data_IF_339853352952
#
_entry.id   IF_339853352952
#
_cell.length_a   1.000
_cell.length_b   1.000
_cell.length_c   1.000
_cell.angle_alpha   90.00
_cell.angle_beta   90.00
_cell.angle_gamma   90.00
#
_symmetry.space_group_name_H-M   'P 1'
#
loop_
_entity.id
_entity.type
_entity.pdbx_description
1 polymer ?
#
# COMPACT_ATOMS: atom_id res chain seq x y z
N UNK A 1 9.48 -17.83 -6.99
CA UNK A 1 8.10 -17.42 -7.36
C UNK A 1 7.95 -17.07 -8.66
N UNK A 2 7.86 -17.67 -10.34
CA UNK A 2 7.80 -17.29 -11.02
C UNK A 2 6.42 -17.48 -11.98
N UNK A 3 5.33 -17.20 -11.51
CA UNK A 3 4.11 -16.64 -12.10
C UNK A 3 3.88 -15.33 -12.80
N UNK A 4 3.23 -14.75 -13.94
CA UNK A 4 3.05 -13.87 -14.59
C UNK A 4 1.67 -12.97 -13.05
N UNK A 5 1.96 -11.97 -13.24
CA UNK A 5 0.96 -10.99 -12.26
C UNK A 5 -0.50 -10.42 -13.49
N UNK A 6 -1.04 -10.56 -13.77
CA UNK A 6 -2.05 -9.99 -14.33
C UNK A 6 -3.20 -9.31 -14.03
N UNK A 7 -3.07 -7.84 -14.20
CA UNK A 7 -4.37 -7.08 -13.43
C UNK A 7 -5.44 -6.39 -15.04
N UNK A 8 -6.77 -6.84 -14.49
CA UNK A 8 -7.60 -6.47 -15.55
C UNK A 8 -8.07 -5.30 -14.79
N UNK A 9 -8.00 -3.91 -15.45
CA UNK A 9 -9.11 -3.12 -15.05
C UNK A 9 -10.44 -3.56 -15.50
N UNK A 10 -11.81 -3.51 -14.45
CA UNK A 10 -12.94 -3.27 -14.90
C UNK A 10 -13.13 -1.58 -15.64
N UNK A 11 -13.54 -2.38 -17.15
CA UNK A 11 -14.46 -1.24 -17.53
C UNK A 11 -15.74 -0.56 -16.90
N UNK A 12 -14.95 0.69 -16.17
CA UNK A 12 -16.62 1.53 -15.69
C UNK A 12 -17.09 1.96 -16.96
N UNK A 13 -18.41 2.05 -17.08
CA UNK A 13 -18.96 2.00 -17.97
C UNK A 13 -18.94 3.09 -19.23
N UNK A 14 -18.35 4.28 -18.86
CA UNK A 14 -18.60 5.67 -19.53
C UNK A 14 -16.71 6.01 -19.54
N UNK A 15 -16.27 5.34 -19.80
CA UNK A 15 -14.55 5.92 -19.87
C UNK A 15 -13.99 5.38 -21.29
N UNK A 16 -13.93 6.45 -22.53
CA UNK A 16 -13.51 5.96 -23.63
C UNK A 16 -11.82 5.80 -23.20
N UNK A 17 -11.61 4.60 -24.20
CA UNK A 17 -10.29 3.67 -24.34
C UNK A 17 -9.61 5.18 -25.40
N UNK A 18 -9.06 6.08 -24.81
CA UNK A 18 -8.37 6.97 -25.67
C UNK A 18 -6.91 6.73 -25.28
N UNK A 19 -6.20 5.44 -25.64
CA UNK A 19 -4.69 5.83 -25.31
C UNK A 19 -3.81 6.74 -25.94
N UNK A 20 -4.04 8.00 -26.15
CA UNK A 20 -3.67 9.23 -26.47
C UNK A 20 -3.21 10.28 -25.81
N UNK A 21 -2.44 10.26 -25.51
CA UNK A 21 -1.43 11.48 -24.84
C UNK A 21 -2.33 13.00 -24.63
N UNK A 22 -1.43 13.18 -23.48
CA UNK A 22 -0.84 14.36 -22.88
C UNK A 22 -1.96 15.21 -22.16
N UNK A 23 -3.57 15.18 -21.73
CA UNK A 23 -4.24 16.42 -21.57
C UNK A 23 -5.48 16.17 -20.67
N UNK A 24 -5.21 15.53 -19.29
CA UNK A 24 -6.12 14.86 -18.74
C UNK A 24 -6.12 14.94 -16.75
N UNK A 25 -5.32 16.00 -16.51
CA UNK A 25 -5.07 16.40 -14.84
C UNK A 25 -6.84 17.08 -15.20
N UNK A 26 -7.84 16.08 -14.44
CA UNK A 26 -8.73 16.72 -13.30
C UNK A 26 -9.72 15.57 -12.89
N UNK A 27 -9.74 14.46 -13.50
CA UNK A 27 -11.52 13.72 -13.36
C UNK A 27 -11.10 12.20 -13.59
N UNK A 28 -10.02 11.25 -12.66
CA UNK A 28 -10.61 9.79 -12.49
C UNK A 28 -11.54 9.47 -11.67
N UNK A 29 -12.73 8.68 -12.19
CA UNK A 29 -13.51 8.32 -11.27
C UNK A 29 -12.47 6.64 -10.79
N UNK A 30 -13.22 6.27 -9.03
CA UNK A 30 -12.59 5.17 -8.70
C UNK A 30 -12.54 4.30 -9.68
N UNK A 31 -11.25 3.96 -9.49
CA UNK A 31 -11.14 2.67 -10.60
C UNK A 31 -11.03 1.24 -9.45
N UNK A 32 -11.75 0.43 -10.22
CA UNK A 32 -11.98 -0.51 -9.69
C UNK A 32 -11.21 -1.96 -10.59
N UNK A 33 -10.26 -2.62 -10.44
CA UNK A 33 -9.48 -3.68 -10.70
C UNK A 33 -8.90 -4.86 -10.63
N UNK A 34 -9.16 -5.85 -10.78
CA UNK A 34 -9.28 -7.56 -10.68
C UNK A 34 -7.45 -7.85 -10.07
N UNK A 35 -6.63 -8.29 -9.68
CA UNK A 35 -5.30 -8.49 -9.92
C UNK A 35 -5.85 -9.72 -9.75
N UNK A 36 -5.25 -10.55 -10.55
CA UNK A 36 -4.72 -12.17 -10.80
C UNK A 36 -3.30 -12.31 -10.16
N UNK A 37 -2.92 -12.80 -9.33
CA UNK A 37 -1.60 -13.49 -8.71
C UNK A 37 -1.57 -14.64 -8.95
N UNK A 38 -0.36 -15.05 -10.21
CA UNK A 38 -0.18 -16.45 -10.25
C UNK A 38 -1.74 -17.34 -10.85
N UNK A 39 -1.50 -18.52 -11.42
CA UNK A 39 -2.41 -19.55 -11.80
C UNK A 39 -3.38 -19.48 -11.27
N UNK A 40 -3.14 -19.95 -9.54
CA UNK A 40 -3.26 -20.73 -8.56
C UNK A 40 -3.41 -20.02 -7.39
N UNK A 41 -3.10 -18.48 -7.40
CA UNK A 41 -2.80 -17.51 -5.59
C UNK A 41 -4.44 -17.43 -5.05
N UNK A 42 -4.68 -15.81 -6.37
CA UNK A 42 -5.38 -15.23 -6.09
C UNK A 42 -6.06 -14.44 -6.86
N UNK A 43 -7.45 -14.05 -6.92
CA UNK A 43 -8.16 -12.70 -7.56
C UNK A 43 -8.28 -11.58 -6.59
N UNK A 44 -7.90 -10.71 -6.62
CA UNK A 44 -7.99 -9.45 -5.71
C UNK A 44 -9.01 -8.51 -6.62
N UNK A 45 -10.26 -7.97 -5.93
CA UNK A 45 -9.97 -6.59 -6.32
C UNK A 45 -9.84 -5.59 -5.44
N UNK A 46 -9.08 -4.28 -6.47
CA UNK A 46 -8.67 -3.65 -5.90
C UNK A 46 -9.01 -2.18 -6.17
N UNK A 47 -9.37 -1.13 -4.96
CA UNK A 47 -9.82 -0.26 -5.04
C UNK A 47 -8.27 0.71 -5.62
N UNK A 48 -9.05 1.31 -6.37
CA UNK A 48 -7.85 3.00 -6.19
C UNK A 48 -8.49 3.98 -6.78
N UNK A 49 -7.93 4.71 -5.56
CA UNK A 49 -9.51 6.02 -5.44
C UNK A 49 -8.81 7.13 -6.25
N UNK A 50 -9.56 7.85 -7.15
CA UNK A 50 -9.10 9.07 -7.65
C UNK A 50 -8.82 10.30 -7.31
N UNK A 51 -9.44 10.04 -6.09
CA UNK A 51 -9.85 11.30 -5.01
C UNK A 51 -9.97 10.58 -3.61
N UNK A 52 -9.67 11.54 -2.36
CA UNK A 52 -9.96 10.88 -1.03
C UNK A 52 -11.23 10.47 -0.77
N UNK A 53 -12.18 11.41 -1.47
CA UNK A 53 -13.59 10.74 -1.60
C UNK A 53 -13.95 9.46 -1.83
N UNK A 54 -13.20 8.97 -2.32
CA UNK A 54 -13.39 7.84 -3.02
C UNK A 54 -12.99 6.78 -2.29
N UNK A 55 -12.03 6.75 -1.07
CA UNK A 55 -12.24 6.20 0.12
C UNK A 55 -13.00 5.73 0.88
N UNK A 56 -13.71 6.31 1.17
CA UNK A 56 -14.85 6.87 2.03
C UNK A 56 -15.97 4.94 2.43
N UNK A 57 -16.13 5.20 0.77
CA UNK A 57 -16.88 3.82 0.39
C UNK A 57 -16.89 2.94 1.50
N UNK A 58 -15.03 1.85 0.37
CA UNK A 58 -14.08 1.24 0.53
C UNK A 58 -14.09 1.35 2.27
N UNK A 59 -13.84 2.41 3.49
CA UNK A 59 -13.65 2.25 4.35
C UNK A 59 -15.00 2.11 5.20
N UNK A 60 -16.12 1.94 4.53
CA UNK A 60 -17.73 1.83 4.57
C UNK A 60 -17.79 0.34 4.80
N UNK A 61 -17.09 -0.56 3.82
CA UNK A 61 -17.65 -1.71 3.70
C UNK A 61 -16.96 -2.46 4.57
N UNK A 62 -15.65 -2.63 4.82
CA UNK A 62 -14.47 -2.95 5.72
C UNK A 62 -14.87 -2.20 6.84
N UNK A 63 -16.25 -1.54 7.74
CA UNK A 63 -15.83 -1.12 9.07
C UNK A 63 -16.40 -2.53 9.78
N UNK A 64 -17.62 -3.11 9.13
CA UNK A 64 -18.56 -4.40 10.17
C UNK A 64 -16.84 -5.69 10.31
N UNK A 65 -15.84 -5.17 9.69
CA UNK A 65 -14.82 -6.76 10.02
C UNK A 65 -14.18 -6.54 10.82
N UNK A 66 -13.54 -5.01 11.36
CA UNK A 66 -12.83 -4.94 12.14
C UNK A 66 -13.48 -4.59 13.20
N UNK A 67 -15.11 -4.32 13.74
CA UNK A 67 -15.88 -3.77 14.55
C UNK A 67 -16.25 -5.32 15.13
N UNK A 68 -16.53 -6.37 14.50
CA UNK A 68 -16.42 -7.74 14.77
C UNK A 68 -15.27 -8.03 15.97
N UNK A 69 -14.36 -7.80 15.33
CA UNK A 69 -12.77 -8.34 15.96
C UNK A 69 -12.82 -8.18 17.07
N UNK A 70 -12.34 -8.77 18.65
CA UNK A 70 -11.72 -8.61 19.62
C UNK A 70 -10.55 -8.17 19.47
N UNK A 71 -10.15 -7.53 20.86
CA UNK A 71 -8.69 -6.83 21.22
C UNK A 71 -7.68 -8.41 20.65
N UNK A 72 -8.37 -9.14 21.36
CA UNK A 72 -7.49 -10.66 21.33
C UNK A 72 -7.51 -11.23 20.12
N UNK A 73 -8.34 -11.20 18.81
CA UNK A 73 -8.65 -11.84 17.58
C UNK A 73 -8.42 -10.48 16.45
N UNK A 74 -7.50 -9.96 16.64
CA UNK A 74 -7.24 -8.69 15.78
C UNK A 74 -7.81 -9.26 14.21
N UNK A 75 -8.08 -8.29 13.51
CA UNK A 75 -8.08 -8.06 12.05
C UNK A 75 -6.55 -8.28 10.92
N UNK A 76 -6.13 -9.05 10.60
CA UNK A 76 -4.78 -8.83 10.33
C UNK A 76 -4.87 -8.25 8.63
N UNK A 77 -4.33 -7.21 8.48
CA UNK A 77 -3.87 -6.82 7.19
C UNK A 77 -2.50 -6.80 6.61
N UNK A 78 -2.43 -6.70 5.28
CA UNK A 78 -1.00 -6.59 4.51
C UNK A 78 -1.05 -5.30 4.21
N UNK A 79 0.31 -4.68 4.64
CA UNK A 79 0.49 -2.91 3.86
C UNK A 79 1.87 -3.30 3.59
N UNK A 80 2.11 -2.23 2.29
CA UNK A 80 3.40 -1.64 2.06
C UNK A 80 3.12 -0.15 1.39
N UNK A 81 4.15 0.43 1.94
CA UNK A 81 4.46 2.21 1.81
C UNK A 81 5.42 2.38 0.44
N UNK A 82 5.07 2.56 -0.50
CA UNK A 82 5.98 2.85 -1.58
C UNK A 82 6.45 3.90 -1.75
N UNK A 83 7.60 4.44 -1.46
CA UNK A 83 8.34 5.74 -1.50
C UNK A 83 8.36 6.05 -3.28
N UNK A 84 8.69 7.45 -3.20
CA UNK A 84 8.89 7.90 -4.16
C UNK A 84 10.16 9.08 -4.35
N UNK A 85 10.05 9.60 -5.11
CA UNK A 85 10.64 10.96 -5.34
C UNK A 85 10.52 12.69 -4.25
N UNK A 86 11.24 12.83 -4.21
CA UNK A 86 11.37 14.11 -2.91
C UNK A 86 10.69 15.05 -4.15
N UNK A 87 9.35 15.70 -3.82
CA UNK A 87 9.08 16.76 -4.35
C UNK A 87 9.57 17.82 -5.08
N UNK A 88 10.67 18.41 -4.38
CA UNK A 88 12.16 19.36 -4.39
C UNK A 88 12.83 19.01 -5.75
N UNK A 89 12.95 17.55 -6.05
CA UNK A 89 13.92 16.57 -7.09
C UNK A 89 12.68 16.57 -8.00
N UNK A 90 11.76 16.73 -8.03
CA UNK A 90 10.56 17.40 -9.26
C UNK A 90 10.83 18.66 -10.17
N UNK A 91 12.36 18.89 -10.87
CA UNK A 91 12.32 19.89 -11.56
C UNK A 91 11.89 19.35 -13.42
N UNK A 92 10.67 20.18 -13.92
CA UNK A 92 10.17 19.36 -15.17
C UNK A 92 10.92 19.92 -16.11
N UNK A 93 12.46 20.80 -16.16
CA UNK A 93 13.27 20.35 -16.86
C UNK A 93 14.83 20.31 -16.76
N UNK A 94 14.99 18.96 -15.21
CA UNK A 94 16.12 18.13 -14.72
C UNK A 94 15.56 17.01 -14.79
N UNK A 95 15.15 16.50 -15.61
CA UNK A 95 14.91 15.02 -15.17
C UNK A 95 15.02 14.28 -14.06
N UNK A 96 14.41 14.00 -12.70
CA UNK A 96 14.16 13.83 -11.08
C UNK A 96 15.07 12.68 -11.70
N UNK A 97 16.92 13.29 -10.65
CA UNK A 97 18.04 12.38 -10.55
C UNK A 97 17.62 11.37 -8.93
N UNK A 98 17.11 10.60 -9.49
CA UNK A 98 16.62 9.90 -7.63
C UNK A 98 16.93 8.34 -7.83
N UNK A 99 16.89 7.70 -7.17
CA UNK A 99 16.46 6.36 -6.70
C UNK A 99 15.07 6.66 -5.89
N UNK A 100 13.99 6.26 -6.21
CA UNK A 100 12.55 6.61 -6.06
C UNK A 100 12.60 5.62 -4.46
N UNK A 101 12.65 4.93 -4.84
CA UNK A 101 13.04 3.71 -3.40
C UNK A 101 14.44 4.28 -2.34
N UNK A 102 14.78 5.03 -2.76
CA UNK A 102 15.63 5.89 -1.43
C UNK A 102 15.16 5.56 -0.30
N UNK A 103 16.09 5.17 0.92
CA UNK A 103 15.06 5.53 2.60
C UNK A 103 14.98 6.80 2.45
N UNK A 104 15.46 7.83 2.01
CA UNK A 104 15.10 9.13 2.69
C UNK A 104 14.13 10.07 1.75
N UNK A 105 13.70 9.05 1.10
CA UNK A 105 12.64 9.23 0.18
C UNK A 105 11.45 9.68 0.89
N UNK A 106 10.18 10.22 0.66
CA UNK A 106 8.72 10.56 0.94
C UNK A 106 8.10 9.52 0.71
N UNK A 107 7.10 8.67 1.38
CA UNK A 107 6.04 7.75 1.17
C UNK A 107 5.14 8.13 0.47
N UNK A 108 4.56 7.72 -0.85
CA UNK A 108 3.85 8.47 -1.81
C UNK A 108 2.70 7.80 -2.37
N UNK A 109 2.43 6.19 -1.51
CA UNK A 109 1.50 5.56 -1.93
C UNK A 109 1.41 4.49 -0.85
N UNK A 110 0.55 4.23 -0.06
CA UNK A 110 0.61 3.01 0.70
C UNK A 110 -0.90 1.72 -0.06
N UNK A 111 -1.02 0.87 -0.39
CA UNK A 111 -1.47 -0.47 -0.34
C UNK A 111 -1.52 -1.43 1.21
N UNK A 112 -2.86 -1.56 0.97
CA UNK A 112 -3.51 -2.38 2.38
C UNK A 112 -4.55 -3.33 1.64
N UNK A 113 -4.12 -4.79 2.31
CA UNK A 113 -4.83 -5.33 1.98
C UNK A 113 -5.48 -6.22 3.17
N UNK A 114 -6.83 -6.47 2.91
CA UNK A 114 -7.82 -7.25 4.46
C UNK A 114 -7.90 -8.53 4.22
N UNK A 115 -6.96 -9.76 2.82
CA UNK A 115 -7.53 -10.72 2.57
C UNK A 115 -8.64 -11.13 1.54
N UNK A 116 -7.97 -12.48 1.30
CA UNK A 116 -9.57 -12.81 0.33
C UNK A 116 -9.62 -12.60 -0.86
N UNK A 117 -9.84 -11.12 -0.97
CA UNK A 117 -10.06 -10.35 -2.19
C UNK A 117 -10.28 -9.10 -2.14
N UNK A 118 -9.80 -8.36 -1.34
CA UNK A 118 -10.00 -6.94 -0.93
C UNK A 118 -8.51 -6.21 -0.75
N UNK A 119 -8.16 -5.64 -1.87
CA UNK A 119 -7.15 -4.42 -1.31
C UNK A 119 -7.11 -3.05 -1.63
N UNK A 120 -6.49 -2.15 -1.35
CA UNK A 120 -6.88 -0.48 -1.18
C UNK A 120 -5.42 0.36 -1.41
N UNK A 121 -5.60 0.62 -2.91
CA UNK A 121 -3.97 1.47 -3.38
C UNK A 121 -4.19 2.63 -2.98
N UNK A 122 -3.99 3.77 -1.87
CA UNK A 122 -4.20 5.28 -1.55
C UNK A 122 -2.86 5.77 -1.74
N UNK A 123 -3.14 6.79 -3.02
CA UNK A 123 -2.13 8.08 -2.86
C UNK A 123 -3.21 9.26 -2.99
N UNK A 124 -2.99 10.03 -1.56
CA UNK A 124 -3.43 11.05 -1.46
C UNK A 124 -2.67 12.45 -2.05
N UNK A 125 -3.50 13.46 -2.45
CA UNK A 125 -2.60 14.53 -3.39
C UNK A 125 -2.12 15.77 -2.06
N UNK A 126 -0.96 16.29 -2.53
CA UNK A 126 -0.23 16.81 -1.56
C UNK A 126 0.53 18.13 -2.38
N UNK A 127 0.71 19.44 -1.89
CA UNK A 127 1.11 20.65 -2.25
C UNK A 127 2.83 20.49 -2.38
N UNK A 128 2.82 20.14 -3.56
CA UNK A 128 4.62 19.42 -3.90
C UNK A 128 5.67 20.86 -3.69
N UNK A 129 5.74 22.17 -4.16
CA UNK A 129 5.88 23.20 -3.82
C UNK A 129 6.53 23.60 -2.18
N UNK A 130 5.34 23.14 -1.31
CA UNK A 130 5.86 22.87 0.27
C UNK A 130 6.18 22.30 1.02
N UNK A 131 6.89 21.20 0.21
CA UNK A 131 7.73 20.34 1.18
C UNK A 131 8.69 20.04 1.32
N UNK A 132 9.46 20.74 2.49
CA UNK A 132 10.32 20.95 2.86
C UNK A 132 11.46 19.96 3.70
N UNK A 133 10.77 18.46 3.34
CA UNK A 133 11.66 17.78 4.47
C UNK A 133 10.69 17.23 5.65
N UNK A 134 10.22 16.07 5.84
CA UNK A 134 9.48 15.51 7.19
C UNK A 134 7.93 15.61 6.53
N UNK A 135 6.59 16.47 7.31
CA UNK A 135 5.73 16.08 7.26
C UNK A 135 5.12 16.64 5.53
N UNK A 136 4.25 15.86 5.10
CA UNK A 136 3.84 15.97 3.44
C UNK A 136 2.54 16.87 3.87
N UNK A 137 2.18 17.88 2.65
CA UNK A 137 1.87 19.33 2.76
C UNK A 137 0.27 18.74 1.85
N UNK A 138 -0.15 17.84 2.40
CA UNK A 138 -1.83 17.09 2.19
C UNK A 138 -2.64 18.50 1.68
N UNK A 139 -3.18 18.60 0.83
CA UNK A 139 -4.32 19.44 0.69
C UNK A 139 -5.38 19.62 1.67
N UNK A 140 -5.86 20.84 1.94
CA UNK A 140 -6.71 20.95 2.92
C UNK A 140 -8.58 20.27 2.95
N UNK A 141 -8.71 19.69 1.63
CA UNK A 141 -9.89 18.83 1.88
C UNK A 141 -9.20 17.33 1.61
N UNK A 142 -8.08 17.05 2.17
CA UNK A 142 -7.24 15.57 2.01
C UNK A 142 -7.50 14.71 3.51
N UNK A 143 -8.91 14.01 3.53
CA UNK A 143 -9.68 13.52 4.56
C UNK A 143 -9.09 12.09 4.52
N UNK A 144 -7.67 11.84 4.91
CA UNK A 144 -6.92 11.28 5.74
C UNK A 144 -7.77 10.55 6.78
N UNK A 145 -8.80 11.14 7.31
CA UNK A 145 -9.38 10.57 8.55
C UNK A 145 -10.07 9.27 8.74
N UNK A 146 -10.37 8.45 8.11
CA UNK A 146 -10.94 7.17 7.68
C UNK A 146 -9.10 5.80 7.58
N UNK A 147 -8.09 6.83 7.19
CA UNK A 147 -7.59 6.44 6.75
C UNK A 147 -6.44 6.08 8.36
N UNK A 148 -6.66 7.42 8.82
CA UNK A 148 -6.45 7.25 10.25
C UNK A 148 -6.40 6.46 11.64
N UNK A 149 -8.41 6.59 11.37
CA UNK A 149 -8.76 6.22 12.13
C UNK A 149 -8.69 4.59 12.21
N UNK A 150 -8.26 4.28 10.91
CA UNK A 150 -8.32 2.59 10.51
C UNK A 150 -7.02 2.09 11.14
N UNK A 151 -5.80 2.86 10.84
CA UNK A 151 -4.50 2.53 10.85
C UNK A 151 -4.49 2.40 12.49
N UNK A 152 -4.90 3.31 13.23
CA UNK A 152 -4.76 3.72 14.84
C UNK A 152 -5.72 2.30 15.38
N UNK A 153 -6.37 2.02 14.63
CA UNK A 153 -7.25 1.21 15.53
C UNK A 153 -6.54 -0.30 16.02
N UNK A 154 -7.15 -0.38 17.34
CA UNK A 154 -5.49 -1.75 18.24
C UNK A 154 -6.54 -2.69 17.62
N UNK A 155 -7.63 -3.04 17.13
CA UNK A 155 -8.20 -4.06 16.75
C UNK A 155 -7.17 -5.03 15.07
N UNK A 156 -7.19 -3.91 14.91
CA UNK A 156 -6.40 -4.47 13.61
C UNK A 156 -4.65 -4.22 13.61
N UNK A 157 -4.18 -5.31 13.24
CA UNK A 157 -2.57 -6.16 12.63
C UNK A 157 -2.43 -5.74 11.73
N UNK A 158 -1.21 -4.42 11.34
CA UNK A 158 -0.54 -4.23 10.38
C UNK A 158 0.80 -4.82 10.26
N UNK A 159 0.34 -6.39 9.34
CA UNK A 159 1.80 -6.92 8.90
C UNK A 159 2.60 -6.16 7.71
N UNK A 160 3.77 -5.99 7.83
CA UNK A 160 4.56 -5.32 6.60
C UNK A 160 5.97 -5.75 7.13
N UNK A 161 6.96 -6.24 6.26
CA UNK A 161 8.22 -5.75 6.19
C UNK A 161 9.20 -4.57 6.39
N UNK A 162 9.86 -4.77 7.54
CA UNK A 162 9.94 -3.18 7.88
C UNK A 162 9.20 -2.34 8.67
N UNK A 163 8.21 -3.17 9.44
CA UNK A 163 6.61 -2.62 9.94
C UNK A 163 6.79 -1.41 10.57
N UNK A 164 8.15 -1.32 11.37
CA UNK A 164 8.42 -0.39 11.98
C UNK A 164 9.14 0.70 11.65
N UNK A 165 10.02 0.75 11.24
CA UNK A 165 10.57 2.09 9.46
C UNK A 165 9.22 2.51 9.14
N UNK A 166 8.59 1.36 8.40
CA UNK A 166 7.20 2.03 7.60
C UNK A 166 6.11 3.29 8.94
N UNK A 167 5.70 2.03 9.74
CA UNK A 167 4.85 3.09 10.66
C UNK A 167 5.80 4.32 11.25
N UNK A 168 6.56 4.85 11.80
CA UNK A 168 7.50 5.53 12.36
C UNK A 168 7.59 6.64 11.16
N UNK A 169 7.31 6.40 9.52
CA UNK A 169 7.45 6.53 8.66
C UNK A 169 6.28 7.31 8.00
N UNK A 170 5.03 6.65 8.22
CA UNK A 170 3.71 7.02 8.29
C UNK A 170 3.45 7.90 9.24
N UNK A 171 3.88 8.30 10.64
CA UNK A 171 3.52 9.36 11.56
C UNK A 171 4.32 10.48 11.33
N UNK A 172 5.49 10.05 11.06
CA UNK A 172 6.41 11.68 10.40
C UNK A 172 5.87 12.46 9.13
N UNK A 173 4.89 11.49 8.70
CA UNK A 173 5.29 12.10 6.97
C UNK A 173 3.76 12.27 6.65
N UNK A 174 2.88 11.15 7.21
CA UNK A 174 1.48 11.63 6.89
C UNK A 174 0.82 11.67 7.57
N UNK A 175 1.35 12.01 9.37
CA UNK A 175 0.39 12.22 10.39
C UNK A 175 -0.10 10.83 10.80
N UNK A 176 0.12 9.63 10.18
CA UNK A 176 -1.57 8.36 10.96
C UNK A 176 -0.26 7.53 11.33
N UNK A 177 -1.03 6.79 13.01
CA UNK A 177 -0.28 6.31 13.82
C UNK A 177 -0.65 5.00 13.37
N UNK A 178 0.67 3.52 13.37
CA UNK A 178 0.16 2.19 13.09
C UNK A 178 -0.18 1.89 14.39
N UNK A 179 -1.13 1.77 15.02
CA UNK A 179 -1.70 1.09 16.82
C UNK A 179 -0.63 0.04 17.00
N UNK A 180 -0.54 -1.25 15.59
CA UNK A 180 -0.44 -2.67 15.62
C UNK A 180 0.79 -2.70 14.55
N UNK A 181 1.96 -2.15 14.41
CA UNK A 181 2.86 -2.78 13.35
C UNK A 181 3.48 -4.18 13.96
N UNK A 182 3.26 -5.14 12.96
CA UNK A 182 3.81 -5.97 12.84
C UNK A 182 4.49 -6.72 12.04
N UNK A 183 6.04 -7.20 12.47
CA UNK A 183 7.14 -7.45 11.44
C UNK A 183 6.99 -8.78 11.37
N UNK A 184 6.95 -9.08 9.31
CA UNK A 184 6.75 -9.97 8.71
C UNK A 184 7.66 -11.38 9.43
N UNK A 185 9.09 -11.00 9.50
CA UNK A 185 10.25 -11.75 9.79
C UNK A 185 10.21 -12.00 11.25
N UNK A 186 10.05 -11.74 11.91
CA UNK A 186 9.61 -11.51 13.27
C UNK A 186 8.31 -12.64 13.48
N UNK A 187 7.59 -12.79 12.93
CA UNK A 187 6.00 -13.43 12.79
C UNK A 187 6.38 -14.36 12.23
N UNK A 188 7.09 -14.98 11.20
CA UNK A 188 7.39 -15.84 10.51
C UNK A 188 8.38 -16.87 11.51
N UNK A 189 9.51 -16.08 12.07
CA UNK A 189 10.78 -16.82 12.56
C UNK A 189 10.11 -17.55 14.14
N UNK A 190 8.78 -17.23 14.75
CA UNK A 190 8.16 -17.34 15.88
C UNK A 190 7.36 -18.92 15.38
N UNK A 191 6.84 -18.18 14.22
CA UNK A 191 5.69 -19.47 13.44
C UNK A 191 6.43 -20.56 13.19
N UNK A 192 7.25 -20.73 12.60
CA UNK A 192 8.29 -22.01 12.01
C UNK A 192 9.50 -21.67 12.50
N UNK A 193 9.63 -21.13 13.70
CA UNK A 193 11.04 -21.79 14.63
C UNK A 193 12.36 -21.54 13.76
N UNK A 194 12.07 -20.96 12.72
CA UNK A 194 12.84 -20.47 11.53
C UNK A 194 13.64 -18.95 11.48
N UNK A 195 14.50 -18.33 11.79
CA UNK A 195 14.81 -17.01 11.10
C UNK A 195 14.03 -17.14 9.93
N UNK A 196 13.29 -16.24 9.49
CA UNK A 196 13.08 -15.48 8.00
C UNK A 196 14.12 -14.09 7.92
N UNK A 197 15.14 -14.66 7.57
CA UNK A 197 16.15 -13.59 7.07
C UNK A 197 15.61 -13.43 5.54
N UNK A 198 14.90 -12.85 5.23
CA UNK A 198 15.25 -11.74 3.92
C UNK A 198 17.10 -11.98 4.31
N UNK A 199 17.29 -13.26 3.14
CA UNK A 199 18.66 -12.72 3.04
C UNK A 199 18.97 -11.54 2.35
N UNK A 200 19.63 -10.70 3.27
CA UNK A 200 20.09 -10.19 2.19
C UNK A 200 21.14 -10.84 0.86
N UNK A 201 20.90 -11.39 0.42
CA UNK A 201 21.12 -11.75 -0.84
C UNK A 201 21.13 -9.97 -1.75
N UNK A 202 22.09 -10.34 -2.23
CA UNK A 202 23.03 -8.86 -3.11
C UNK A 202 21.61 -8.29 -3.50
N UNK A 203 21.23 -6.85 -2.56
CA UNK A 203 20.17 -6.14 -3.14
C UNK A 203 19.98 -6.61 -4.50
N UNK A 204 18.78 -6.86 -4.66
CA UNK A 204 18.24 -7.04 -6.28
C UNK A 204 19.09 -6.19 -6.82
N UNK A 205 19.61 -5.98 -7.91
CA UNK A 205 20.15 -5.32 -8.41
C UNK A 205 19.04 -4.04 -9.13
N UNK A 206 19.13 -3.02 -8.07
CA UNK A 206 18.02 -2.16 -8.43
C UNK A 206 17.47 -1.96 -9.90
N UNK A 207 16.03 -2.16 -10.05
CA UNK A 207 15.78 -2.73 -11.13
C UNK A 207 16.24 -1.51 -12.23
N UNK A 208 16.60 -1.25 -13.21
CA UNK A 208 17.46 0.00 -14.19
C UNK A 208 17.20 0.84 -14.02
N UNK A 209 17.74 1.86 -12.95
CA UNK A 209 17.42 2.96 -12.71
C UNK A 209 15.96 3.72 -13.21
N UNK A 210 15.01 3.09 -12.01
CA UNK A 210 13.50 3.54 -12.65
C UNK A 210 13.71 5.60 -12.61
N UNK A 211 13.63 6.14 -13.80
CA UNK A 211 14.39 7.25 -13.79
C UNK A 211 12.82 8.25 -13.97
N UNK A 212 12.14 7.93 -13.22
CA UNK A 212 10.80 8.54 -13.48
C UNK A 212 10.08 8.69 -12.44
N UNK A 213 10.13 10.43 -12.43
CA UNK A 213 9.56 11.30 -10.90
C UNK A 213 8.11 10.74 -10.26
N UNK A 214 7.31 9.62 -10.69
CA UNK A 214 5.93 9.23 -10.66
C UNK A 214 5.47 7.72 -10.50
N UNK A 215 5.00 7.52 -9.57
CA UNK A 215 4.45 6.18 -9.78
C UNK A 215 3.58 5.82 -10.54
N UNK A 216 3.68 5.08 -11.52
CA UNK A 216 2.20 4.25 -12.32
C UNK A 216 1.48 3.36 -12.12
N UNK A 217 0.45 3.34 -12.86
CA UNK A 217 0.01 1.91 -12.57
C UNK A 217 0.68 0.60 -12.47
N UNK A 218 1.79 0.90 -13.14
CA UNK A 218 2.90 -0.43 -12.70
C UNK A 218 2.47 -1.07 -11.32
N UNK A 219 3.08 0.33 -10.75
CA UNK A 219 3.80 0.02 -9.52
C UNK A 219 2.41 -0.09 -8.52
N UNK A 220 1.37 0.87 -8.50
CA UNK A 220 0.18 0.24 -7.90
C UNK A 220 -0.02 -1.09 -7.79
N UNK A 221 0.08 -1.75 -9.15
CA UNK A 221 -0.19 -3.60 -9.48
C UNK A 221 0.87 -3.73 -8.33
N UNK A 222 1.82 -3.43 -8.37
CA UNK A 222 3.12 -4.47 -7.07
C UNK A 222 3.18 -4.38 -5.68
N UNK A 223 2.59 -2.69 -5.32
CA UNK A 223 1.78 -2.43 -4.12
C UNK A 223 0.76 -3.26 -3.64
N UNK A 224 -0.41 -3.77 -4.87
CA UNK A 224 -1.51 -4.66 -4.13
C UNK A 224 -0.93 -5.97 -4.05
N UNK A 225 -0.21 -6.27 -5.11
CA UNK A 225 0.30 -7.60 -4.53
C UNK A 225 1.23 -8.16 -3.91
N UNK A 226 1.86 -7.05 -3.27
CA UNK A 226 2.85 -7.31 -1.78
C UNK A 226 2.43 -7.03 -0.95
N UNK A 227 1.03 -6.27 -0.51
CA UNK A 227 0.43 -6.12 0.43
C UNK A 227 -0.20 -7.30 0.32
N UNK A 228 -0.98 -7.62 -0.59
CA UNK A 228 -1.76 -9.11 -0.69
C UNK A 228 -0.73 -10.59 0.26
N UNK A 229 0.65 -10.26 -0.42
CA UNK A 229 1.48 -11.39 0.38
C UNK A 229 1.77 -11.38 1.34
N UNK A 230 1.90 -9.99 2.05
CA UNK A 230 1.86 -9.82 3.51
C UNK A 230 0.80 -9.89 4.28
N UNK A 231 -0.48 -9.62 3.77
CA UNK A 231 -1.30 -10.35 4.33
C UNK A 231 -1.41 -11.86 4.46
N UNK A 232 -0.78 -12.39 3.56
CA UNK A 232 -1.00 -14.23 3.37
C UNK A 232 -0.27 -14.94 4.11
N UNK A 233 0.89 -13.95 3.81
CA UNK A 233 2.34 -15.02 5.04
C UNK A 233 2.38 -14.16 6.43
N UNK A 234 1.52 -13.56 6.86
CA UNK A 234 0.89 -13.06 8.18
C UNK A 234 -0.60 -13.79 8.43
N UNK A 235 -1.63 -14.29 8.04
CA UNK A 235 -2.28 -14.76 8.15
C UNK A 235 -1.91 -16.39 8.33
N UNK A 236 -1.25 -17.18 7.53
CA UNK A 236 -0.37 -18.24 8.13
C UNK A 236 0.17 -18.41 8.91
N UNK A 237 1.34 -17.11 9.80
CA UNK A 237 1.78 -17.15 10.96
C UNK A 237 0.90 -17.09 11.73
N UNK A 238 -0.25 -16.53 11.65
CA UNK A 238 -0.90 -16.38 13.03
C UNK A 238 -1.73 -17.69 13.68
N UNK A 239 -2.27 -18.19 12.45
CA UNK A 239 -2.68 -19.72 12.21
C UNK A 239 -1.87 -20.62 12.59
N UNK A 240 -0.80 -20.64 12.45
CA UNK A 240 0.34 -21.67 13.21
C UNK A 240 0.77 -21.74 14.65
N UNK A 241 0.97 -20.01 14.95
CA UNK A 241 0.75 -19.34 16.33
C UNK A 241 -0.48 -19.59 17.17
N UNK A 242 -1.64 -20.60 16.50
CA UNK A 242 -2.67 -20.83 17.23
C UNK A 242 -3.84 -19.39 17.94
N UNK A 243 -3.38 -18.09 16.79
CA UNK A 243 -3.91 -16.74 17.49
C UNK A 243 -5.17 -16.63 16.44
N UNK A 244 -6.46 -16.94 17.08
CA UNK A 244 -7.84 -16.84 15.81
C UNK A 244 -7.19 -15.39 15.05
N UNK A 245 -7.53 -15.52 13.84
CA UNK A 245 -7.32 -14.68 12.11
C UNK A 245 -8.32 -14.19 11.90
N UNK A 246 -9.42 -12.91 11.97
CA UNK A 246 -10.24 -12.68 11.76
C UNK A 246 -10.04 -12.06 9.99
N UNK A 247 -10.76 -13.02 8.77
CA UNK A 247 -10.88 -12.96 8.05
C UNK A 247 -12.71 -11.87 7.51
#
# INVERSE_FOLDING_TARGET
>A
MKGPVEVTFLKTSDADDSDDDWCHWHWCPRREAVLCIGGDLALVDVTIPGDDLDTKPWFRQIAPLYRSHRLRAPLVVGLVALRGSAPHDWNMWRRARGLPRRRGNPIRCVAICIGGTHALVYQPEFYQSKYTGGALPFWKDNKLSPLRAFLANRRVTVACVGAREAAEKLAVEWGVDVARPAELTDLFARAFGKEAGVDAAKPLEEPERDRRPYLEKSDWKYAARDAYLCFEIAARCFQKLGVPVGN
#
